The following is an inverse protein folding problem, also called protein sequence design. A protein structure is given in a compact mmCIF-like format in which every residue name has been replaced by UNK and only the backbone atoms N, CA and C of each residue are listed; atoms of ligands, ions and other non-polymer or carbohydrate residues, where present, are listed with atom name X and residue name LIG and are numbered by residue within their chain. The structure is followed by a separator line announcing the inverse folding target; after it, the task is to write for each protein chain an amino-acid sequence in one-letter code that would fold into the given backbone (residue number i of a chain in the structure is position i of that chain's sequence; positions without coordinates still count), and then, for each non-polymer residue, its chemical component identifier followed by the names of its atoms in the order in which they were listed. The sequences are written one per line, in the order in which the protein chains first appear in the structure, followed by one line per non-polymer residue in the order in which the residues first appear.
data_IF_183279470256
#
_entry.id   IF_183279470256
#
_cell.length_a   1.000
_cell.length_b   1.000
_cell.length_c   1.000
_cell.angle_alpha   90.00
_cell.angle_beta   90.00
_cell.angle_gamma   90.00
#
_symmetry.space_group_name_H-M   'P 1'
#
loop_
_entity.id
_entity.type
_entity.pdbx_description
1 polymer ?
#
# COMPACT_ATOMS: atom_id res chain seq x y z
N UNK A 1 34.79 3.32 3.24
CA UNK A 1 33.31 3.76 3.87
C UNK A 1 33.21 5.16 3.52
N UNK A 2 32.12 5.89 2.66
CA UNK A 2 32.46 7.35 2.28
C UNK A 2 32.55 8.09 3.68
N UNK A 3 33.22 9.28 3.82
CA UNK A 3 33.30 10.09 4.28
C UNK A 3 32.21 11.29 4.79
N UNK A 4 31.00 10.98 4.34
CA UNK A 4 29.80 11.57 4.38
C UNK A 4 29.26 11.67 5.59
N UNK A 5 29.36 12.95 6.39
CA UNK A 5 28.93 13.12 7.40
C UNK A 5 27.12 13.22 7.45
N UNK A 6 26.78 11.95 8.38
CA UNK A 6 25.27 11.60 7.98
C UNK A 6 24.81 12.39 9.10
N UNK A 7 23.34 13.06 9.15
CA UNK A 7 22.58 13.48 10.38
C UNK A 7 21.44 12.78 10.09
N UNK A 8 20.75 12.56 11.57
CA UNK A 8 19.53 11.63 11.69
C UNK A 8 18.42 12.73 11.95
N UNK A 9 17.26 12.56 11.76
CA UNK A 9 16.49 13.29 12.52
C UNK A 9 14.99 12.68 12.24
N UNK A 10 14.31 12.27 13.94
CA UNK A 10 13.29 11.72 14.09
C UNK A 10 12.10 12.33 13.14
N UNK A 11 11.91 11.02 12.22
CA UNK A 11 10.62 11.54 11.57
C UNK A 11 9.41 11.81 11.88
N UNK A 12 8.79 13.07 11.40
CA UNK A 12 6.87 12.84 11.68
C UNK A 12 6.33 11.74 11.23
N UNK A 13 4.79 11.62 11.95
CA UNK A 13 4.01 11.05 11.33
C UNK A 13 3.31 11.71 9.69
N UNK A 14 2.79 10.89 9.10
CA UNK A 14 2.37 10.79 7.67
C UNK A 14 1.46 12.46 7.82
N UNK A 15 1.46 13.58 7.26
CA UNK A 15 0.05 14.33 7.55
C UNK A 15 -1.28 14.03 7.18
N UNK A 16 -2.22 14.76 7.43
CA UNK A 16 -3.40 14.10 7.36
C UNK A 16 -3.79 14.13 5.97
N UNK A 17 -3.24 15.00 4.91
CA UNK A 17 -3.59 14.78 3.40
C UNK A 17 -3.44 13.31 3.15
N UNK A 18 -2.60 12.90 3.37
CA UNK A 18 -1.91 11.53 3.04
C UNK A 18 -1.97 10.42 3.88
N UNK A 19 -3.31 11.11 4.82
CA UNK A 19 -3.46 9.74 5.50
C UNK A 19 -4.77 9.34 4.73
N UNK A 20 -5.42 7.85 4.58
CA UNK A 20 -6.14 7.36 4.38
C UNK A 20 -7.18 6.49 5.18
N UNK A 21 -7.93 5.55 4.69
CA UNK A 21 -8.89 4.84 5.63
C UNK A 21 -7.77 3.48 6.26
N UNK A 22 -7.39 3.20 5.20
CA UNK A 22 -6.31 2.02 5.73
C UNK A 22 -4.86 2.41 6.03
N UNK A 23 -5.05 3.26 6.22
CA UNK A 23 -3.45 3.82 6.82
C UNK A 23 -2.80 3.58 8.17
N UNK A 24 -3.61 3.45 9.27
CA UNK A 24 -3.22 2.76 10.59
C UNK A 24 -3.03 1.40 10.67
N UNK A 25 -1.63 1.49 11.43
CA UNK A 25 -1.14 0.12 11.58
C UNK A 25 -2.02 -0.57 12.04
N UNK A 26 -2.33 -1.95 11.33
CA UNK A 26 -3.43 -3.40 11.55
C UNK A 26 -3.15 -4.30 11.25
N UNK A 27 -2.49 -4.79 11.81
CA UNK A 27 -1.82 -6.34 10.98
C UNK A 27 -2.94 -7.47 10.97
N UNK A 28 -3.09 -7.88 10.26
CA UNK A 28 -3.96 -9.06 9.97
C UNK A 28 -4.45 -9.45 8.74
N UNK A 29 -4.71 -10.90 8.28
CA UNK A 29 -5.34 -11.40 7.45
C UNK A 29 -6.66 -11.00 7.01
N UNK A 30 -7.44 -10.57 6.09
CA UNK A 30 -8.92 -10.70 6.08
C UNK A 30 -9.42 -10.80 4.35
N UNK A 31 -10.17 -11.59 4.08
CA UNK A 31 -10.91 -11.82 2.85
C UNK A 31 -11.71 -10.43 2.73
N UNK A 32 -11.57 -9.48 1.56
CA UNK A 32 -12.23 -8.60 0.74
C UNK A 32 -13.33 -9.41 -0.24
N UNK A 33 -14.75 -9.54 -0.03
CA UNK A 33 -15.68 -10.44 -0.85
C UNK A 33 -16.00 -9.41 -2.19
N UNK A 34 -16.00 -10.38 -3.37
CA UNK A 34 -16.40 -9.65 -4.16
C UNK A 34 -17.74 -8.81 -4.39
N UNK A 35 -17.94 -6.99 -4.69
CA UNK A 35 -18.57 -6.07 -4.43
C UNK A 35 -18.20 -5.35 -3.22
N UNK A 36 -17.29 -6.21 -2.11
CA UNK A 36 -16.30 -4.51 -0.92
C UNK A 36 -16.04 -3.21 -1.83
N UNK A 37 -16.83 -2.09 -1.33
CA UNK A 37 -16.16 -0.67 -1.33
C UNK A 37 -15.65 -0.05 -0.21
N UNK A 38 -14.14 -0.03 -0.29
CA UNK A 38 -13.68 0.62 0.64
C UNK A 38 -14.36 1.70 1.01
N UNK A 39 -14.87 3.05 -0.08
CA UNK A 39 -15.71 3.98 0.61
C UNK A 39 -16.61 4.68 -0.76
N UNK A 40 -17.67 5.37 -0.84
CA UNK A 40 -18.59 5.52 -1.78
C UNK A 40 -18.03 5.77 -3.53
N UNK A 41 -16.59 6.79 -3.41
CA UNK A 41 -16.22 7.28 -4.76
C UNK A 41 -15.60 6.39 -5.44
N UNK A 42 -14.86 4.76 -4.77
CA UNK A 42 -14.26 4.19 -5.44
C UNK A 42 -14.94 2.75 -6.10
N UNK A 43 -13.95 2.14 -6.43
CA UNK A 43 -14.70 0.83 -7.31
C UNK A 43 -14.85 -0.32 -6.54
N UNK A 44 -15.94 -1.13 -7.21
CA UNK A 44 -16.22 -2.46 -5.95
C UNK A 44 -14.97 -3.66 -6.38
N UNK A 45 -14.72 -4.12 -5.60
CA UNK A 45 -13.52 -5.31 -6.33
C UNK A 45 -14.48 -6.66 -6.72
N UNK A 46 -14.23 -7.12 -8.28
CA UNK A 46 -14.76 -7.79 -9.08
C UNK A 46 -14.78 -9.51 -8.93
N UNK A 47 -13.71 -9.67 -7.46
CA UNK A 47 -13.30 -10.91 -7.28
C UNK A 47 -13.15 -10.97 -5.60
N UNK A 48 -13.48 -11.87 -5.21
CA UNK A 48 -12.80 -11.93 -3.66
C UNK A 48 -11.02 -12.15 -4.01
N UNK A 49 -10.77 -11.06 -2.73
CA UNK A 49 -9.35 -10.69 -2.60
C UNK A 49 -8.51 -11.00 -0.75
N UNK A 50 -8.03 -12.05 -0.75
CA UNK A 50 -7.63 -12.39 0.43
C UNK A 50 -6.19 -10.89 0.31
N UNK A 51 -6.59 -10.15 1.66
CA UNK A 51 -5.83 -8.70 1.97
C UNK A 51 -5.02 -9.13 3.13
N UNK A 52 -3.51 -9.68 3.36
CA UNK A 52 -2.77 -9.58 4.46
C UNK A 52 -2.10 -8.35 4.69
N UNK A 53 -2.60 -7.60 5.76
CA UNK A 53 -2.07 -5.95 6.22
C UNK A 53 -1.20 -6.04 7.11
N UNK A 54 0.09 -5.35 6.71
CA UNK A 54 1.52 -5.27 7.69
C UNK A 54 1.80 -6.13 7.92
N UNK A 55 2.37 -7.16 7.28
CA UNK A 55 2.95 -8.46 7.16
C UNK A 55 4.34 -7.88 7.43
N UNK A 56 4.80 -8.49 8.28
CA UNK A 56 6.11 -8.01 8.70
C UNK A 56 7.07 -9.35 8.36
N UNK A 57 8.19 -8.21 7.50
CA UNK A 57 9.60 -8.68 6.69
C UNK A 57 10.75 -8.08 7.56
N UNK A 58 11.73 -9.49 7.67
CA UNK A 58 12.87 -8.55 8.32
C UNK A 58 13.97 -9.26 7.25
N UNK A 59 14.53 -7.68 7.01
CA UNK A 59 15.74 -7.55 6.06
C UNK A 59 16.59 -8.15 6.48
N UNK A 60 18.08 -8.09 5.92
CA UNK A 60 19.35 -9.09 6.30
C UNK A 60 19.96 -8.22 7.84
N UNK A 61 19.67 -7.03 7.56
CA UNK A 61 20.50 -6.03 9.24
C UNK A 61 19.33 -6.20 9.86
N UNK A 62 18.42 -7.22 10.31
CA UNK A 62 17.12 -7.27 11.12
C UNK A 62 16.54 -6.18 11.58
N UNK A 63 16.46 -5.52 10.41
CA UNK A 63 15.44 -4.01 10.54
C UNK A 63 13.95 -4.99 10.00
N UNK A 64 12.73 -4.65 10.40
CA UNK A 64 11.62 -4.89 9.97
C UNK A 64 10.53 -3.99 9.33
N UNK A 65 10.12 -4.35 7.86
CA UNK A 65 9.34 -3.37 6.91
C UNK A 65 7.89 -4.13 7.25
N UNK A 66 6.85 -3.68 6.83
CA UNK A 66 5.58 -4.08 6.97
C UNK A 66 5.14 -3.95 5.15
N UNK A 67 4.24 -4.98 5.24
CA UNK A 67 3.68 -4.89 3.89
C UNK A 67 2.50 -5.48 3.40
N UNK A 68 1.82 -5.02 2.67
CA UNK A 68 0.38 -5.05 2.49
C UNK A 68 0.35 -6.16 0.97
N UNK A 69 -0.14 -7.30 1.24
CA UNK A 69 -0.37 -8.33 0.20
C UNK A 69 -1.67 -8.53 -0.01
N UNK A 70 -1.97 -8.23 -1.03
CA UNK A 70 -3.07 -8.41 -1.99
C UNK A 70 -3.14 -9.49 -2.93
N UNK A 71 -3.74 -10.57 -2.78
CA UNK A 71 -4.12 -11.93 -3.53
C UNK A 71 -5.58 -12.24 -3.96
N UNK A 72 -5.72 -13.30 -5.25
CA UNK A 72 -7.23 -13.58 -5.36
C UNK A 72 -7.31 -14.66 -4.26
N UNK A 73 -8.71 -15.21 -4.06
CA UNK A 73 -9.12 -15.98 -3.20
C UNK A 73 -8.84 -17.37 -4.30
N UNK A 74 -8.67 -18.39 -3.37
CA UNK A 74 -8.75 -20.29 -3.56
C UNK A 74 -7.67 -20.27 -4.79
N UNK A 75 -6.50 -19.17 -4.90
CA UNK A 75 -5.41 -19.28 -5.64
C UNK A 75 -4.18 -19.98 -4.59
N UNK A 76 -3.17 -21.07 -4.71
CA UNK A 76 -2.35 -21.43 -3.67
C UNK A 76 -0.87 -20.67 -4.29
N UNK A 77 -0.64 -20.59 -5.75
CA UNK A 77 0.44 -19.84 -6.73
C UNK A 77 0.23 -18.94 -7.56
N UNK A 78 0.03 -17.52 -7.18
CA UNK A 78 0.09 -16.84 -8.50
C UNK A 78 1.61 -15.62 -8.86
N UNK A 79 1.58 -14.84 -9.77
CA UNK A 79 2.65 -14.02 -10.18
C UNK A 79 2.24 -12.48 -9.35
N UNK A 80 3.86 -12.39 -8.46
CA UNK A 80 3.56 -11.08 -7.61
C UNK A 80 3.89 -9.91 -8.57
N UNK A 81 3.30 -8.37 -8.19
CA UNK A 81 3.59 -8.04 -8.64
C UNK A 81 4.05 -6.83 -7.66
N UNK A 82 5.42 -6.20 -7.38
CA UNK A 82 5.78 -5.40 -5.97
C UNK A 82 5.91 -4.15 -6.17
N UNK A 83 5.33 -3.75 -5.68
CA UNK A 83 5.35 -1.73 -5.93
C UNK A 83 6.24 -0.78 -4.79
N UNK A 84 7.96 -0.75 -5.49
CA UNK A 84 8.41 -0.58 -4.05
C UNK A 84 8.71 1.02 -4.37
N UNK A 85 8.12 1.85 -3.46
CA UNK A 85 8.01 3.37 -3.50
C UNK A 85 8.44 3.83 -1.88
N UNK A 86 8.91 5.37 -1.54
CA UNK A 86 8.70 5.80 -0.21
C UNK A 86 7.35 6.32 0.58
N UNK A 87 6.27 6.03 -1.02
CA UNK A 87 4.99 6.86 -0.22
C UNK A 87 3.98 6.82 0.57
N UNK A 88 4.51 5.44 0.81
CA UNK A 88 3.60 4.45 1.95
C UNK A 88 2.38 3.59 0.93
N UNK A 89 2.47 2.52 1.98
CA UNK A 89 1.61 1.27 1.39
C UNK A 89 -0.01 1.29 1.03
N UNK A 90 -0.70 2.74 2.13
CA UNK A 90 -1.94 2.37 2.20
C UNK A 90 -2.58 4.51 1.78
N UNK A 91 -2.00 4.75 0.83
CA UNK A 91 -2.66 6.03 0.52
C UNK A 91 -4.13 6.22 -0.58
N UNK A 92 -4.41 4.97 -0.94
CA UNK A 92 -5.32 5.44 -2.60
C UNK A 92 -6.84 6.34 -1.95
N UNK A 93 -7.04 6.22 -0.89
CA UNK A 93 -7.95 6.84 -0.28
C UNK A 93 -8.08 8.22 0.25
N UNK A 94 -6.68 8.55 0.25
CA UNK A 94 -6.21 9.56 1.16
C UNK A 94 -6.57 11.59 -0.24
N UNK A 95 -6.58 12.17 0.41
CA UNK A 95 -7.74 13.30 -0.24
C UNK A 95 -5.80 13.72 -1.13
N UNK A 96 -5.12 13.86 -0.97
CA UNK A 96 -3.17 13.86 -1.63
C UNK A 96 -3.92 13.15 -3.30
N UNK A 97 -4.04 11.71 -2.72
CA UNK A 97 -4.25 11.17 -3.93
C UNK A 97 -5.60 11.13 -4.61
N UNK A 98 -6.27 11.27 -4.29
CA UNK A 98 -7.91 11.46 -4.81
C UNK A 98 -7.74 13.20 -5.42
N UNK A 99 -7.02 14.37 -5.25
CA UNK A 99 -6.40 15.59 -5.51
C UNK A 99 -5.60 15.55 -6.91
N UNK A 100 -4.66 14.13 -6.84
CA UNK A 100 -4.11 14.56 -8.23
C UNK A 100 -5.07 13.64 -9.36
N UNK A 101 -5.77 12.59 -8.85
CA UNK A 101 -6.37 12.15 -9.54
C UNK A 101 -8.08 13.11 -10.61
N UNK A 102 -8.39 14.17 -9.67
CA UNK A 102 -9.23 15.22 -9.77
C UNK A 102 -8.44 16.11 -10.82
N UNK A 103 -7.52 16.28 -10.58
CA UNK A 103 -6.01 17.16 -11.59
C UNK A 103 -5.88 16.96 -12.95
N UNK A 104 -6.08 15.39 -12.80
CA UNK A 104 -5.49 14.68 -14.37
C UNK A 104 -6.95 14.80 -14.81
N UNK A 105 -8.39 15.31 -14.56
CA UNK A 105 -9.49 14.54 -14.81
C UNK A 105 -9.89 13.52 -14.75
N UNK A 106 -9.70 12.46 -13.91
CA UNK A 106 -9.89 11.33 -13.89
C UNK A 106 -10.63 11.18 -12.51
N UNK A 107 -11.88 10.14 -12.71
CA UNK A 107 -12.94 9.80 -11.75
C UNK A 107 -11.83 8.89 -10.78
N UNK A 108 -12.70 8.97 -9.14
CA UNK A 108 -12.35 8.02 -8.34
C UNK A 108 -12.58 6.36 -8.76
N UNK A 109 -13.48 6.80 -9.03
CA UNK A 109 -13.69 5.29 -9.16
C UNK A 109 -13.36 4.17 -10.30
N UNK A 110 -12.66 5.07 -11.20
CA UNK A 110 -11.33 4.11 -12.14
C UNK A 110 -10.59 3.42 -11.28
N UNK A 111 -10.22 3.34 -10.40
CA UNK A 111 -9.73 2.44 -8.74
C UNK A 111 -10.17 1.98 -7.48
N UNK A 112 -10.03 1.17 -6.95
CA UNK A 112 -10.81 0.57 -5.74
C UNK A 112 -10.43 1.46 -4.42
N UNK A 113 -9.29 2.40 -4.70
CA UNK A 113 -8.74 3.05 -3.46
C UNK A 113 -7.91 1.91 -2.31
N UNK A 114 -7.87 0.46 -2.79
CA UNK A 114 -7.07 -0.08 -2.13
C UNK A 114 -5.52 -0.24 -2.81
N UNK A 115 -5.30 0.87 -3.34
CA UNK A 115 -4.03 0.64 -4.09
C UNK A 115 -3.11 1.96 -3.82
N UNK A 116 -1.56 1.50 -3.42
CA UNK A 116 -0.58 2.39 -3.14
C UNK A 116 -0.76 3.62 -4.18
N UNK A 117 -0.15 4.93 -3.97
CA UNK A 117 -0.22 6.03 -4.87
C UNK A 117 1.08 5.23 -5.65
N UNK A 118 0.88 5.62 -7.06
CA UNK A 118 1.56 5.16 -8.49
C UNK A 118 1.68 3.40 -8.41
N UNK A 119 0.59 3.04 -7.59
CA UNK A 119 1.35 1.13 -7.38
C UNK A 119 -0.41 0.63 -8.51
N UNK A 120 -0.36 -0.61 -8.77
CA UNK A 120 -1.41 -1.16 -9.10
C UNK A 120 -2.29 -1.37 -8.20
N UNK A 121 -3.91 -1.58 -8.90
CA UNK A 121 -5.60 -1.39 -8.09
C UNK A 121 -5.25 -3.04 -7.84
N UNK A 122 -5.23 -3.71 -7.03
CA UNK A 122 -5.60 -4.88 -6.23
C UNK A 122 -6.99 -4.96 -7.23
N UNK A 123 -8.11 -4.23 -7.36
CA UNK A 123 -9.53 -5.13 -8.17
C UNK A 123 -8.60 -5.01 -9.49
N UNK A 124 -7.92 -4.65 -10.27
CA UNK A 124 -7.66 -4.64 -11.45
C UNK A 124 -6.55 -6.58 -11.19
N UNK A 125 -5.95 -6.22 -10.43
CA UNK A 125 -4.62 -7.76 -10.72
C UNK A 125 -5.40 -8.45 -10.51
N UNK A 126 -6.07 -8.35 -8.80
CA UNK A 126 -6.39 -9.70 -8.23
C UNK A 126 -7.46 -10.49 -9.25
N UNK A 127 -8.02 -9.70 -9.76
CA UNK A 127 -9.33 -10.24 -11.67
C UNK A 127 -8.34 -10.48 -12.25
N UNK A 128 -6.96 -11.04 -12.64
CA UNK A 128 -6.25 -11.35 -13.63
C UNK A 128 -5.37 -12.62 -12.97
N UNK A 129 -5.67 -12.70 -11.42
CA UNK A 129 -4.56 -13.79 -11.24
C UNK A 129 -3.62 -13.39 -10.48
N UNK A 130 -3.31 -12.08 -10.79
CA UNK A 130 -1.92 -11.99 -9.81
C UNK A 130 -2.66 -11.17 -8.45
N UNK A 131 -0.91 -11.51 -7.80
CA UNK A 131 -1.28 -10.74 -6.47
C UNK A 131 -0.18 -9.72 -6.41
N UNK A 132 -0.75 -9.05 -5.62
CA UNK A 132 0.48 -7.14 -4.97
C UNK A 132 0.89 -7.26 -3.70
N UNK A 133 2.34 -7.01 -3.70
CA UNK A 133 2.82 -6.72 -2.47
C UNK A 133 3.13 -5.31 -2.47
N UNK A 134 2.67 -4.78 -1.78
CA UNK A 134 2.80 -2.90 -1.41
C UNK A 134 3.62 -2.79 -0.13
N UNK A 135 5.24 -3.10 -0.14
CA UNK A 135 5.89 -2.65 0.85
C UNK A 135 5.88 -1.09 1.70
N UNK A 136 5.75 -0.96 2.67
CA UNK A 136 6.75 0.29 3.22
C UNK A 136 8.52 -0.18 3.91
N UNK A 137 8.50 0.46 2.67
CA UNK A 137 9.98 0.91 2.84
C UNK A 137 10.70 1.15 4.11
N UNK A 138 12.08 0.69 4.14
CA UNK A 138 12.29 0.98 5.45
C UNK A 138 12.40 2.37 5.81
N UNK A 139 11.90 3.05 6.89
CA UNK A 139 12.20 4.03 7.80
C UNK A 139 11.06 5.38 7.29
N UNK A 140 9.59 3.95 6.73
CA UNK A 140 8.63 4.65 5.97
C UNK A 140 7.83 4.22 6.65
N UNK A 141 6.80 5.15 7.21
CA UNK A 141 5.41 4.96 7.93
C UNK A 141 5.87 4.12 9.39
N UNK A 142 5.45 3.09 9.39
CA UNK A 142 5.71 2.05 10.47
C UNK A 142 6.58 0.81 10.25
N UNK A 143 7.53 1.07 9.53
CA UNK A 143 8.72 0.06 8.97
C UNK A 143 9.42 0.95 9.75
N UNK A 144 10.36 0.11 10.49
CA UNK A 144 11.88 0.49 10.91
C UNK A 144 12.78 0.90 10.38
N UNK A 145 13.64 1.35 10.76
CA UNK A 145 15.11 2.07 10.80
C UNK A 145 14.97 3.35 9.87
N UNK A 146 16.20 3.89 8.83
CA UNK A 146 16.25 4.90 8.60
C UNK A 146 15.90 4.87 7.34
N UNK A 147 15.31 6.26 6.61
CA UNK A 147 15.00 6.70 5.19
C UNK A 147 15.80 8.02 4.86
N UNK A 148 16.42 7.90 3.68
CA UNK A 148 16.91 9.12 3.22
C UNK A 148 15.85 9.65 2.50
N UNK A 149 15.70 11.16 2.80
CA UNK A 149 14.77 12.00 1.88
C UNK A 149 15.64 13.12 1.43
#
# INVERSE_FOLDING_TARGET
MSDDQKAYIPSSPLPEARTGILTAFDPGTRTLEAGFRIAPPFRELPVDIVFEKDTSVQLRDGTTVHVDIFRPAGAEQVPVIVAWSPYGKAQGTSASVMGVFGLAGLDNSVVSGLEKFEGPDPAYWCARGYAIANPDIRGVVDSDGDSVL
#
